data_IF_157389046921
#
_entry.id   IF_157389046921
#
_cell.length_a   1.000
_cell.length_b   1.000
_cell.length_c   1.000
_cell.angle_alpha   90.00
_cell.angle_beta   90.00
_cell.angle_gamma   90.00
#
_symmetry.space_group_name_H-M   'P 1'
#
loop_
_entity.id
_entity.type
_entity.pdbx_description
1 polymer ?
#
# COMPACT_ATOMS: atom_id res chain seq x y z
N UNK A 1 10.71 35.26 -15.47
CA UNK A 1 11.97 34.83 -15.72
C UNK A 1 12.08 33.51 -16.66
N UNK A 2 12.06 34.30 -18.01
CA UNK A 2 12.48 33.03 -18.88
C UNK A 2 13.83 32.44 -18.87
N UNK A 3 13.25 30.80 -18.50
CA UNK A 3 14.64 30.09 -18.40
C UNK A 3 14.97 29.69 -20.06
N UNK A 4 15.91 29.84 -20.79
CA UNK A 4 16.47 29.85 -21.87
C UNK A 4 17.55 28.68 -21.25
N UNK A 5 16.94 27.23 -21.21
CA UNK A 5 17.99 26.09 -20.89
C UNK A 5 18.88 26.20 -22.40
N UNK A 6 19.78 26.20 -22.71
CA UNK A 6 20.59 25.85 -24.06
C UNK A 6 20.41 24.17 -24.16
N UNK A 7 20.35 24.27 -25.69
CA UNK A 7 20.15 22.32 -26.19
C UNK A 7 20.49 21.62 -25.49
N UNK A 8 21.84 21.75 -25.23
CA UNK A 8 22.31 21.31 -24.39
C UNK A 8 22.14 20.66 -23.04
N UNK A 9 21.45 22.02 -21.92
CA UNK A 9 21.14 21.64 -20.98
C UNK A 9 19.70 20.88 -20.86
N UNK A 10 18.86 21.20 -21.89
CA UNK A 10 17.55 20.26 -22.40
C UNK A 10 17.98 18.73 -22.89
N UNK A 11 19.09 18.61 -23.53
CA UNK A 11 19.27 17.17 -23.70
C UNK A 11 19.73 16.34 -22.28
N UNK A 12 20.90 16.90 -21.53
CA UNK A 12 21.13 16.02 -20.16
C UNK A 12 19.84 15.96 -19.10
N UNK A 13 19.04 17.14 -19.16
CA UNK A 13 17.68 17.07 -18.58
C UNK A 13 17.01 16.20 -18.95
N UNK A 14 16.55 16.04 -20.38
CA UNK A 14 15.80 14.47 -21.11
C UNK A 14 16.35 13.25 -20.35
N UNK A 15 18.16 13.62 -20.50
CA UNK A 15 18.70 12.11 -19.86
C UNK A 15 18.48 11.75 -19.04
N UNK A 16 18.87 12.58 -17.85
CA UNK A 16 18.20 12.59 -16.45
C UNK A 16 16.96 12.10 -15.74
N UNK A 17 16.47 12.13 -16.82
CA UNK A 17 14.75 11.92 -16.43
C UNK A 17 14.53 10.53 -17.04
N UNK A 18 15.02 10.33 -18.22
CA UNK A 18 14.97 8.92 -19.04
C UNK A 18 15.72 7.98 -17.59
N UNK A 19 16.94 7.89 -17.21
CA UNK A 19 17.86 7.61 -16.42
C UNK A 19 17.15 7.38 -14.89
N UNK A 20 16.24 8.62 -14.38
CA UNK A 20 15.51 8.39 -12.82
C UNK A 20 14.28 7.25 -12.78
N UNK A 21 13.47 7.11 -14.63
CA UNK A 21 12.27 6.12 -14.96
C UNK A 21 12.59 5.21 -14.53
N UNK A 22 14.27 4.94 -15.65
CA UNK A 22 14.42 3.55 -15.68
C UNK A 22 14.95 2.88 -13.78
N UNK A 23 15.34 3.42 -13.07
CA UNK A 23 15.82 3.36 -11.94
C UNK A 23 14.68 3.24 -11.04
N UNK A 24 13.34 3.95 -10.64
CA UNK A 24 12.28 3.71 -10.68
C UNK A 24 11.56 2.19 -10.81
N UNK A 25 11.74 1.88 -12.10
CA UNK A 25 11.14 0.59 -12.79
C UNK A 25 12.26 -0.38 -11.81
N UNK A 26 13.76 -0.60 -11.95
CA UNK A 26 14.23 -1.23 -11.53
C UNK A 26 13.99 -1.46 -10.06
N UNK A 27 13.86 -0.66 -9.19
CA UNK A 27 13.62 -0.39 -7.89
C UNK A 27 11.98 -1.27 -7.74
N UNK A 28 11.26 -0.73 -8.42
CA UNK A 28 10.12 -1.52 -8.28
C UNK A 28 10.31 -3.03 -8.36
N UNK A 29 11.15 -3.53 -9.31
CA UNK A 29 11.05 -4.83 -10.20
C UNK A 29 11.77 -5.87 -8.87
N UNK A 30 12.82 -5.08 -8.16
CA UNK A 30 13.48 -5.61 -7.15
C UNK A 30 12.60 -5.48 -5.42
N UNK A 31 12.20 -5.03 -5.69
CA UNK A 31 11.63 -4.67 -4.35
C UNK A 31 9.69 -5.71 -4.47
N UNK A 32 9.48 -5.81 -6.02
CA UNK A 32 8.30 -7.11 -6.21
C UNK A 32 9.16 -8.67 -6.05
N UNK A 33 10.46 -8.70 -6.83
CA UNK A 33 10.95 -10.12 -5.89
C UNK A 33 11.22 -10.07 -4.69
N UNK A 34 11.44 -9.41 -3.79
CA UNK A 34 11.86 -9.63 -2.45
C UNK A 34 10.70 -9.86 -1.77
N UNK A 35 9.40 -9.31 -1.73
CA UNK A 35 7.97 -9.23 -1.15
C UNK A 35 7.42 -10.28 -2.03
N UNK A 36 6.85 -10.60 -2.63
CA UNK A 36 6.39 -11.48 -3.48
C UNK A 36 4.89 -10.54 -3.87
N UNK A 37 4.22 -11.35 -4.73
CA UNK A 37 3.22 -10.38 -5.25
C UNK A 37 1.83 -10.35 -3.99
N UNK A 38 1.35 -8.94 -4.17
CA UNK A 38 -0.23 -8.74 -3.19
C UNK A 38 -0.86 -10.09 -3.52
N UNK A 39 -1.45 -10.36 -1.82
CA UNK A 39 -2.40 -11.56 -1.99
C UNK A 39 -3.53 -10.79 -0.89
N UNK A 40 -4.88 -11.39 -1.33
CA UNK A 40 -6.59 -10.64 -1.21
C UNK A 40 -7.14 -11.83 -0.05
N UNK A 41 -7.39 -11.20 0.79
CA UNK A 41 -8.35 -11.61 1.78
C UNK A 41 -9.72 -10.67 1.96
N UNK A 42 -10.80 -11.48 1.55
CA UNK A 42 -12.11 -10.47 2.01
C UNK A 42 -12.24 -9.07 1.00
N UNK A 43 -11.95 -9.11 0.15
CA UNK A 43 -11.76 -7.66 -0.56
C UNK A 43 -10.07 -6.87 0.04
N UNK A 44 -9.95 -7.36 1.05
CA UNK A 44 -8.30 -6.14 1.11
C UNK A 44 -7.48 -6.95 0.56
N UNK A 45 -6.31 -5.86 0.01
CA UNK A 45 -5.13 -6.19 -0.45
C UNK A 45 -4.08 -6.44 0.62
N UNK A 46 -3.46 -7.09 0.66
CA UNK A 46 -2.21 -6.77 1.50
C UNK A 46 -0.31 -7.64 0.58
N UNK A 47 0.30 -7.04 1.41
CA UNK A 47 1.39 -7.88 0.83
C UNK A 47 2.46 -7.75 2.28
N UNK A 48 3.45 -8.73 1.90
CA UNK A 48 4.57 -8.71 2.75
C UNK A 48 6.07 -7.59 2.63
N UNK A 49 6.40 -6.79 3.22
CA UNK A 49 7.16 -5.82 3.41
C UNK A 49 8.64 -6.15 3.59
N UNK A 50 9.42 -5.37 2.87
CA UNK A 50 11.01 -6.11 2.96
C UNK A 50 11.26 -6.44 3.96
N UNK A 51 10.97 -5.93 5.11
CA UNK A 51 11.13 -6.52 6.64
C UNK A 51 10.37 -7.40 7.01
N UNK A 52 9.73 -8.18 5.95
CA UNK A 52 8.82 -9.92 6.35
C UNK A 52 7.97 -9.45 7.54
N UNK A 53 7.19 -8.12 7.54
CA UNK A 53 6.12 -8.20 7.84
C UNK A 53 4.90 -7.72 7.01
N UNK A 54 3.40 -8.23 7.20
CA UNK A 54 1.98 -8.19 6.41
C UNK A 54 1.64 -6.37 6.75
N UNK A 55 1.30 -6.02 5.81
CA UNK A 55 0.62 -4.42 5.59
C UNK A 55 -0.04 -4.72 4.74
N UNK A 56 -1.91 -4.05 5.01
CA UNK A 56 -2.91 -3.79 3.77
C UNK A 56 -1.93 -2.70 3.05
N UNK A 57 -2.53 -3.13 1.36
CA UNK A 57 -2.43 -2.08 0.43
C UNK A 57 -3.45 -1.31 0.06
N UNK A 58 -3.59 -0.13 0.03
CA UNK A 58 -4.49 0.76 0.01
C UNK A 58 -5.71 0.90 0.42
N UNK A 59 -5.32 1.11 2.23
CA UNK A 59 -6.05 1.28 3.05
C UNK A 59 -5.80 2.60 3.44
N UNK A 60 -7.42 3.22 4.27
CA UNK A 60 -7.75 4.56 4.52
C UNK A 60 -6.54 4.37 6.00
N UNK A 61 -6.02 5.61 6.39
CA UNK A 61 -4.87 5.97 7.38
C UNK A 61 -5.68 6.19 8.78
N UNK A 62 -7.13 5.78 8.57
CA UNK A 62 -7.93 6.04 10.09
C UNK A 62 -7.98 4.48 10.06
N UNK A 63 -8.36 3.39 9.02
CA UNK A 63 -8.40 2.39 9.56
C UNK A 63 -7.79 1.27 10.28
N UNK A 64 -7.90 0.54 11.28
CA UNK A 64 -7.42 -0.04 12.37
C UNK A 64 -6.69 -1.01 11.88
N UNK A 65 -6.04 -1.33 10.24
CA UNK A 65 -5.68 -2.10 9.63
C UNK A 65 -4.31 -1.32 9.30
N UNK A 66 -4.12 0.17 8.94
CA UNK A 66 -3.02 0.81 8.89
C UNK A 66 -1.63 0.72 9.89
N UNK A 67 -0.99 -0.55 9.64
CA UNK A 67 -0.19 -1.21 10.17
C UNK A 67 0.34 -2.31 10.04
N UNK A 68 1.51 -2.91 10.50
CA UNK A 68 1.80 -4.14 10.22
C UNK A 68 1.75 -4.77 10.98
N UNK A 69 1.52 -5.94 10.68
CA UNK A 69 1.36 -7.21 11.18
C UNK A 69 2.07 -8.31 11.10
N UNK A 70 3.35 -9.11 12.20
CA UNK A 70 4.01 -10.51 12.64
C UNK A 70 3.35 -11.44 11.63
N UNK A 71 2.01 -11.91 11.10
CA UNK A 71 1.90 -12.77 10.41
C UNK A 71 0.73 -12.28 9.75
N UNK A 72 0.18 -13.57 8.63
CA UNK A 72 -0.82 -13.13 7.69
C UNK A 72 -1.97 -13.44 8.95
N UNK A 73 -2.15 -14.79 9.69
CA UNK A 73 -3.44 -15.17 10.04
C UNK A 73 -3.64 -14.23 11.20
N UNK A 74 -2.70 -12.79 11.75
CA UNK A 74 -3.33 -12.29 12.42
C UNK A 74 -3.74 -11.15 11.92
N UNK A 75 -3.34 -11.17 10.57
CA UNK A 75 -4.45 -10.11 10.03
C UNK A 75 -5.78 -10.17 9.49
N UNK A 76 -5.46 -11.51 9.22
CA UNK A 76 -7.19 -12.17 8.71
C UNK A 76 -7.78 -12.36 10.38
N UNK A 77 -7.85 -12.34 10.83
CA UNK A 77 -7.99 -12.46 12.52
C UNK A 77 -8.84 -10.95 12.70
N UNK A 78 -8.00 -10.02 12.22
CA UNK A 78 -8.40 -8.47 12.25
C UNK A 78 -9.26 -8.32 11.28
N UNK A 79 -9.49 -9.03 10.46
CA UNK A 79 -10.44 -8.63 9.35
C UNK A 79 -11.40 -9.04 9.84
N UNK A 80 -11.45 -10.42 9.93
CA UNK A 80 -12.66 -10.90 10.82
C UNK A 80 -13.06 -10.49 11.34
N UNK A 81 -12.91 -10.03 12.53
CA UNK A 81 -13.19 -8.93 13.99
C UNK A 81 -14.10 -7.78 13.22
N UNK A 82 -13.60 -7.42 11.99
CA UNK A 82 -13.92 -5.56 11.85
C UNK A 82 -15.02 -6.34 10.98
N UNK A 83 -15.25 -7.20 10.27
CA UNK A 83 -16.64 -7.75 9.72
C UNK A 83 -17.63 -7.78 10.57
N UNK A 84 -17.41 -9.21 11.56
CA UNK A 84 -18.41 -9.24 12.38
C UNK A 84 -18.79 -7.79 13.34
N UNK A 85 -17.67 -6.98 13.57
CA UNK A 85 -18.03 -5.88 13.84
C UNK A 85 -19.16 -4.87 13.67
N UNK A 86 -19.19 -4.68 12.01
CA UNK A 86 -19.64 -3.90 11.13
C UNK A 86 -20.89 -4.82 11.10
N UNK A 87 -21.30 -5.97 11.38
CA UNK A 87 -22.66 -6.49 11.40
C UNK A 87 -23.18 -6.68 12.44
N UNK A 88 -22.55 -5.91 13.46
CA UNK A 88 -23.30 -6.38 15.21
C UNK A 88 -23.99 -4.45 15.02
N UNK A 89 -22.76 -3.48 14.67
CA UNK A 89 -23.27 -1.94 14.72
C UNK A 89 -24.97 -1.95 14.32
N UNK A 90 -25.23 -3.04 13.11
CA UNK A 90 -26.74 -2.46 12.48
C UNK A 90 -27.98 -3.26 13.63
N UNK A 91 -27.59 -3.88 14.89
CA UNK A 91 -28.16 -4.35 15.69
C UNK A 91 -28.74 -4.01 17.01
N UNK A 92 -28.04 -3.02 16.63
CA UNK A 92 -28.06 -1.81 18.27
C UNK A 92 -30.23 -1.27 18.00
N UNK A 93 -30.85 -2.11 18.05
CA UNK A 93 -31.81 -2.03 18.01
C UNK A 93 -32.08 -0.94 19.99
N UNK A 94 -32.66 0.08 19.02
CA UNK A 94 -33.23 1.11 20.19
C UNK A 94 -34.37 0.54 21.44
N UNK A 95 -33.73 -0.17 22.57
CA UNK A 95 -35.15 -0.33 23.67
C UNK A 95 -34.20 0.62 24.94
N UNK A 96 -35.16 1.64 24.44
CA UNK A 96 -35.15 2.66 25.54
C UNK A 96 -36.66 2.20 25.79
N UNK A 97 -37.16 2.08 26.95
CA UNK A 97 -38.20 1.76 27.97
C UNK A 97 -38.86 3.02 27.95
#
# INVERSE_FOLDING_TARGET
MSSYLSDAEKEMLEEKRIQTEQLDKHIAKRNSALVGEPKEYKGINYSMNQRGLYECISIDSTSPLNGVFTSASILHSLIDKLESNAGKASNVKTKNA
#
